data_IF_583864776531
#
_entry.id   IF_583864776531
#
_cell.length_a   1.000
_cell.length_b   1.000
_cell.length_c   1.000
_cell.angle_alpha   90.00
_cell.angle_beta   90.00
_cell.angle_gamma   90.00
#
_symmetry.space_group_name_H-M   'P 1'
#
loop_
_entity.id
_entity.type
_entity.pdbx_description
1 polymer ?
#
# COMPACT_ATOMS: atom_id res chain seq x y z
N UNK A 1 -1.22 -20.56 4.52
CA UNK A 1 -1.36 -19.87 3.14
C UNK A 1 -1.22 -17.78 4.26
N UNK A 2 -0.16 -17.85 3.41
CA UNK A 2 0.60 -16.24 4.30
C UNK A 2 -1.06 -15.26 4.23
N UNK A 3 -1.12 -14.48 5.65
CA UNK A 3 -2.14 -13.64 5.30
C UNK A 3 -2.00 -12.53 4.45
N UNK A 4 -0.54 -11.91 4.27
CA UNK A 4 -0.65 -11.16 3.06
C UNK A 4 -0.97 -11.07 1.72
N UNK A 5 -1.13 -12.27 1.47
CA UNK A 5 -1.86 -12.53 0.36
C UNK A 5 -3.36 -11.96 0.09
N UNK A 6 -4.59 -12.19 1.21
CA UNK A 6 -5.18 -11.75 1.01
C UNK A 6 -5.54 -10.12 0.84
N UNK A 7 -4.47 -9.40 1.68
CA UNK A 7 -4.06 -7.92 1.26
C UNK A 7 -3.80 -7.48 -0.10
N UNK A 8 -3.13 -8.43 -0.60
CA UNK A 8 -2.81 -8.33 -2.11
C UNK A 8 -3.87 -8.53 -3.03
N UNK A 9 -4.77 -10.03 -2.91
CA UNK A 9 -6.07 -9.73 -3.45
C UNK A 9 -6.85 -8.35 -3.01
N UNK A 10 -7.18 -7.88 -2.11
CA UNK A 10 -8.06 -6.80 -1.45
C UNK A 10 -7.58 -5.68 -2.41
N UNK A 11 -6.36 -5.63 -2.62
CA UNK A 11 -5.74 -4.05 -3.78
C UNK A 11 -5.89 -4.82 -5.14
N UNK A 12 -5.87 -5.80 -5.39
CA UNK A 12 -5.91 -6.16 -6.95
C UNK A 12 -7.55 -5.98 -7.62
N UNK A 13 -8.42 -6.53 -6.43
CA UNK A 13 -9.76 -6.28 -6.77
C UNK A 13 -10.58 -4.40 -6.78
N UNK A 14 -9.86 -4.05 -5.60
CA UNK A 14 -10.19 -2.89 -5.09
C UNK A 14 -9.54 -1.73 -6.34
N UNK A 15 -7.83 -2.28 -6.64
CA UNK A 15 -7.33 -1.08 -7.21
C UNK A 15 -6.98 -0.18 -6.54
N UNK A 16 -6.00 1.06 -6.76
CA UNK A 16 -5.12 1.79 -6.05
C UNK A 16 -6.14 3.12 -6.41
N UNK A 17 -6.95 3.10 -5.34
CA UNK A 17 -8.06 4.41 -5.91
C UNK A 17 -8.00 5.49 -4.36
N UNK A 18 -8.23 6.49 -4.83
CA UNK A 18 -9.02 7.52 -3.22
C UNK A 18 -10.08 7.47 -3.34
N UNK A 19 -11.02 6.96 -3.90
CA UNK A 19 -11.95 6.60 -3.36
C UNK A 19 -12.26 5.15 -2.48
N UNK A 20 -11.24 4.28 -1.79
CA UNK A 20 -10.98 3.25 -1.09
C UNK A 20 -10.75 3.89 0.20
N UNK A 21 -11.51 3.54 1.23
CA UNK A 21 -11.65 3.89 2.84
C UNK A 21 -10.78 2.91 3.50
N UNK A 22 -9.68 2.66 3.24
CA UNK A 22 -8.83 1.09 4.03
C UNK A 22 -8.84 1.89 5.19
N UNK A 23 -8.98 3.31 6.23
CA UNK A 23 -9.37 3.15 7.40
C UNK A 23 -10.44 2.46 7.93
N UNK A 24 -11.93 2.68 7.06
CA UNK A 24 -12.57 2.33 7.52
C UNK A 24 -12.95 0.46 7.38
N UNK A 25 -12.19 0.00 6.21
CA UNK A 25 -12.18 -1.33 6.06
C UNK A 25 -11.53 -2.20 7.57
N UNK A 26 -10.36 -1.25 7.71
CA UNK A 26 -9.66 -1.50 9.04
C UNK A 26 -10.54 -1.83 10.37
N UNK A 27 -11.22 -0.76 10.55
CA UNK A 27 -12.01 -0.58 11.65
C UNK A 27 -13.10 -1.26 11.64
N UNK A 28 -13.47 -1.94 10.21
CA UNK A 28 -15.24 -2.83 10.60
C UNK A 28 -14.42 -4.52 10.20
N UNK A 29 -13.34 -4.38 9.47
CA UNK A 29 -12.98 -5.68 9.49
C UNK A 29 -11.65 -6.28 10.29
N UNK A 30 -11.08 -5.78 10.84
CA UNK A 30 -9.86 -5.89 11.36
C UNK A 30 -8.72 -5.85 10.52
N UNK A 31 -8.64 -6.62 9.65
CA UNK A 31 -7.98 -7.32 8.56
C UNK A 31 -8.66 -7.57 7.27
N UNK A 32 -7.76 -8.16 5.95
CA UNK A 32 -8.15 -7.92 4.41
C UNK A 32 -9.14 -9.93 4.93
N UNK A 33 -8.03 -10.65 5.92
CA UNK A 33 -8.36 -11.89 6.28
C UNK A 33 -9.88 -12.35 6.58
N UNK A 34 -10.46 -11.64 7.38
CA UNK A 34 -11.73 -11.43 8.16
C UNK A 34 -12.48 -10.87 6.92
N UNK A 35 -12.30 -9.72 6.52
CA UNK A 35 -13.11 -9.46 4.93
C UNK A 35 -13.45 -10.15 3.72
N UNK A 36 -12.61 -11.18 3.56
CA UNK A 36 -12.41 -12.21 2.77
C UNK A 36 -13.36 -13.61 2.94
N UNK A 37 -13.22 -13.36 3.98
CA UNK A 37 -14.57 -14.68 4.80
C UNK A 37 -15.69 -14.33 5.56
N UNK A 38 -15.90 -12.88 5.15
CA UNK A 38 -16.90 -12.47 5.87
C UNK A 38 -18.19 -12.20 4.79
N UNK A 39 -18.26 -12.39 3.21
CA UNK A 39 -18.71 -12.49 2.10
C UNK A 39 -19.57 -11.10 1.69
N UNK A 40 -20.41 -11.58 0.76
CA UNK A 40 -21.44 -10.37 0.01
C UNK A 40 -22.28 -9.80 1.35
N UNK A 41 -22.99 -10.60 1.87
CA UNK A 41 -24.11 -10.10 3.17
C UNK A 41 -23.33 -8.99 3.86
N UNK A 42 -22.25 -9.22 4.62
CA UNK A 42 -21.55 -8.52 5.49
C UNK A 42 -20.27 -7.41 4.71
N UNK A 43 -19.88 -7.40 3.58
CA UNK A 43 -19.71 -6.11 2.50
C UNK A 43 -20.61 -4.98 2.67
N UNK A 44 -22.19 -5.59 2.31
CA UNK A 44 -23.18 -4.86 2.09
C UNK A 44 -23.87 -3.83 3.18
N UNK A 45 -23.95 -4.56 4.74
CA UNK A 45 -24.25 -4.19 5.64
C UNK A 45 -22.90 -3.48 6.43
N UNK A 46 -21.97 -3.61 6.04
CA UNK A 46 -21.05 -2.63 6.66
C UNK A 46 -21.63 -1.37 6.14
N UNK A 47 -21.47 -1.08 5.04
CA UNK A 47 -21.44 0.33 4.62
C UNK A 47 -20.38 1.00 3.63
N UNK A 48 -19.37 0.31 3.78
CA UNK A 48 -17.94 0.31 3.49
C UNK A 48 -17.60 0.75 2.00
N UNK A 49 -18.39 -0.24 0.99
CA UNK A 49 -18.32 -0.47 -0.13
C UNK A 49 -19.77 0.07 -0.81
N UNK A 50 -19.38 0.58 -1.89
CA UNK A 50 -19.98 1.00 -2.97
C UNK A 50 -20.27 -0.33 -4.03
N UNK A 51 -22.03 -0.62 -4.22
CA UNK A 51 -21.91 -2.10 -5.31
C UNK A 51 -21.34 -2.18 -6.10
N UNK A 52 -20.59 -1.46 -6.83
CA UNK A 52 -19.10 -1.67 -7.84
C UNK A 52 -18.16 -2.53 -6.89
N UNK A 53 -17.85 -1.71 -6.34
CA UNK A 53 -16.61 -2.45 -5.20
C UNK A 53 -17.02 -4.04 -4.66
N UNK A 54 -18.61 -3.89 -4.02
CA UNK A 54 -18.69 -5.26 -4.25
C UNK A 54 -19.11 -6.34 -4.94
N UNK A 55 -19.04 -6.01 -6.02
CA UNK A 55 -19.53 -6.88 -7.34
C UNK A 55 -17.75 -7.67 -7.82
N UNK A 56 -16.85 -6.43 -7.44
CA UNK A 56 -15.54 -6.64 -7.56
C UNK A 56 -15.03 -7.73 -6.52
N UNK A 57 -15.95 -7.90 -5.15
CA UNK A 57 -15.25 -8.40 -4.48
C UNK A 57 -15.92 -9.66 -4.43
N UNK A 58 -16.93 -10.21 -4.76
CA UNK A 58 -17.46 -11.42 -5.32
C UNK A 58 -16.28 -12.35 -6.35
N UNK A 59 -15.11 -11.57 -6.81
CA UNK A 59 -14.09 -12.42 -7.22
C UNK A 59 -13.50 -12.71 -6.37
N UNK A 60 -13.41 -13.74 -5.22
CA UNK A 60 -12.16 -14.22 -4.59
C UNK A 60 -11.62 -15.51 -4.95
N UNK A 61 -10.71 -15.37 -6.45
CA UNK A 61 -9.73 -15.88 -7.00
C UNK A 61 -8.43 -15.00 -6.21
N UNK A 62 -7.20 -16.36 -5.29
CA UNK A 62 -6.35 -15.99 -4.88
C UNK A 62 -4.90 -15.81 -5.79
N UNK A 63 -5.37 -16.86 -6.97
CA UNK A 63 -4.32 -17.42 -7.94
C UNK A 63 -3.09 -16.20 -8.17
N UNK A 64 -3.74 -14.99 -8.89
CA UNK A 64 -3.07 -13.95 -8.87
C UNK A 64 -2.23 -13.22 -7.98
N UNK A 65 -3.30 -13.21 -6.73
CA UNK A 65 -2.60 -12.54 -5.59
C UNK A 65 -1.32 -13.51 -4.97
N UNK A 66 -1.40 -14.78 -4.96
CA UNK A 66 -0.34 -15.51 -4.92
C UNK A 66 0.50 -15.36 -5.84
N UNK A 67 0.93 -15.47 -7.18
CA UNK A 67 1.83 -15.05 -8.18
C UNK A 67 2.51 -14.10 -7.83
N UNK A 68 1.89 -13.19 -7.25
CA UNK A 68 2.35 -11.77 -7.14
C UNK A 68 3.02 -11.90 -5.52
N UNK A 69 2.80 -12.87 -4.44
CA UNK A 69 3.41 -13.04 -3.37
C UNK A 69 4.87 -13.43 -3.39
N UNK A 70 4.49 -14.44 -4.24
CA UNK A 70 5.67 -15.40 -5.17
C UNK A 70 6.81 -14.88 -5.69
N UNK A 71 6.60 -13.97 -6.48
CA UNK A 71 7.35 -13.23 -6.86
C UNK A 71 7.99 -12.09 -6.14
N UNK A 72 7.32 -11.53 -5.23
CA UNK A 72 8.38 -11.13 -4.48
C UNK A 72 9.23 -11.64 -3.63
N UNK A 73 8.47 -12.53 -3.21
CA UNK A 73 9.55 -13.59 -2.39
C UNK A 73 10.74 -14.06 -2.97
N UNK A 74 10.63 -14.51 -4.22
CA UNK A 74 11.66 -14.52 -5.29
C UNK A 74 12.39 -13.66 -5.92
N UNK A 75 12.53 -12.31 -5.82
CA UNK A 75 12.88 -11.27 -6.09
C UNK A 75 13.43 -10.55 -4.77
N UNK A 76 13.44 -11.14 -3.44
CA UNK A 76 13.87 -10.25 -2.07
C UNK A 76 13.03 -9.23 -2.17
N UNK A 77 11.79 -9.07 -2.32
CA UNK A 77 11.30 -7.77 -1.96
C UNK A 77 10.14 -8.51 -0.62
N UNK A 78 10.72 -7.22 0.36
CA UNK A 78 9.28 -7.44 1.47
C UNK A 78 7.92 -7.15 0.96
N UNK A 79 6.80 -7.90 1.32
CA UNK A 79 5.54 -7.17 1.33
C UNK A 79 4.97 -7.03 2.57
N UNK A 80 4.62 -6.01 3.03
CA UNK A 80 4.08 -5.27 3.76
C UNK A 80 3.48 -4.88 4.08
N UNK A 81 1.85 -5.29 4.74
CA UNK A 81 0.40 -4.84 5.40
C UNK A 81 0.23 -4.04 6.30
N UNK A 82 -0.69 -3.50 6.51
CA UNK A 82 -1.27 -2.79 7.33
C UNK A 82 -1.19 -3.41 8.65
N UNK A 83 -1.42 -4.89 8.86
CA UNK A 83 -1.59 -5.95 10.24
C UNK A 83 0.29 -6.35 10.25
N UNK A 84 1.30 -5.94 9.56
CA UNK A 84 2.54 -5.89 9.92
C UNK A 84 2.90 -4.70 11.24
N UNK A 85 4.08 -5.07 11.82
CA UNK A 85 4.57 -4.17 12.83
C UNK A 85 5.65 -2.99 12.36
N UNK A 86 6.03 -3.58 11.16
CA UNK A 86 6.85 -2.76 10.33
C UNK A 86 6.37 -2.21 9.71
N UNK A 87 4.63 -2.04 9.24
CA UNK A 87 3.97 -0.47 8.48
C UNK A 87 4.32 0.75 9.06
N UNK A 88 4.52 1.50 8.13
CA UNK A 88 4.57 3.21 8.16
C UNK A 88 3.76 3.69 8.95
N UNK A 89 4.05 3.85 10.65
CA UNK A 89 2.86 4.42 10.94
C UNK A 89 2.60 5.66 10.45
N UNK A 90 2.99 6.60 9.90
CA UNK A 90 2.97 7.95 8.97
C UNK A 90 1.75 7.69 8.41
N UNK A 91 1.78 6.40 7.20
CA UNK A 91 0.70 6.57 6.42
C UNK A 91 -0.69 6.15 7.13
N UNK A 92 -1.20 5.80 8.45
CA UNK A 92 -2.29 5.41 9.02
C UNK A 92 -3.23 7.26 9.24
N UNK A 93 -2.41 8.11 8.68
CA UNK A 93 -3.33 9.05 8.72
C UNK A 93 -3.86 9.72 7.80
N UNK A 94 -3.54 8.74 6.78
CA UNK A 94 -4.51 8.87 5.69
C UNK A 94 -5.50 8.03 5.20
N UNK A 95 -6.49 8.64 5.14
CA UNK A 95 -7.99 7.61 5.18
C UNK A 95 -7.73 6.63 4.25
N UNK A 96 -6.98 6.55 3.30
CA UNK A 96 -6.90 5.57 1.86
C UNK A 96 -5.18 5.42 1.85
N UNK A 97 -4.81 4.96 3.20
CA UNK A 97 -3.14 4.28 3.56
C UNK A 97 -2.88 3.09 2.83
N UNK A 98 -2.38 2.82 2.02
CA UNK A 98 -1.97 1.83 1.06
C UNK A 98 -1.88 0.30 1.42
N UNK A 99 -2.58 -0.51 1.10
CA UNK A 99 -3.56 -1.69 1.79
C UNK A 99 -1.92 -2.91 1.45
N UNK A 100 -1.44 -2.42 0.53
CA UNK A 100 0.18 -3.16 0.56
C UNK A 100 1.53 -2.47 -0.14
N UNK A 101 2.57 -2.68 0.92
CA UNK A 101 3.55 -1.83 -0.07
C UNK A 101 4.83 -2.97 -0.18
N UNK A 102 5.16 -2.84 -1.40
CA UNK A 102 6.41 -3.95 -2.01
C UNK A 102 7.37 -2.75 -1.81
N UNK A 103 8.58 -3.40 -0.94
CA UNK A 103 9.77 -2.52 -0.67
C UNK A 103 10.41 -3.41 -1.06
N UNK A 104 12.02 -2.99 -1.65
CA UNK A 104 13.14 -3.11 -2.34
C UNK A 104 14.13 -2.36 -1.34
N UNK A 105 14.13 -2.95 -0.57
CA UNK A 105 15.71 -2.43 0.06
C UNK A 105 15.15 -2.39 1.51
N UNK A 106 15.78 -1.23 2.74
CA UNK A 106 15.54 -1.19 4.04
C UNK A 106 14.31 -0.25 4.66
N UNK A 107 13.15 -0.90 4.75
CA UNK A 107 12.05 -0.04 5.17
C UNK A 107 12.47 0.63 6.56
N UNK A 108 13.50 0.78 7.30
CA UNK A 108 14.02 1.27 8.46
C UNK A 108 14.02 2.17 8.42
N UNK A 109 14.86 3.40 7.08
CA UNK A 109 15.52 4.23 6.65
C UNK A 109 14.31 5.31 6.71
N UNK A 110 13.21 4.42 7.33
CA UNK A 110 11.88 6.25 7.32
C UNK A 110 11.84 5.82 8.91
N UNK A 111 12.25 5.54 9.27
CA UNK A 111 12.29 5.14 11.39
C UNK A 111 12.86 6.70 11.64
N UNK A 112 12.40 7.65 12.00
CA UNK A 112 12.96 8.51 12.86
C UNK A 112 13.78 9.69 11.66
N UNK A 113 14.05 9.78 10.90
CA UNK A 113 14.10 10.43 9.46
C UNK A 113 13.09 12.09 9.27
N UNK A 114 13.48 12.84 8.85
CA UNK A 114 12.93 14.05 8.64
C UNK A 114 12.91 13.30 6.85
N UNK A 115 11.55 13.36 6.58
CA UNK A 115 11.45 13.15 4.99
C UNK A 115 11.19 14.33 4.49
N UNK A 116 11.69 14.40 3.06
CA UNK A 116 10.76 15.45 2.25
C UNK A 116 10.87 14.65 0.92
N UNK A 117 9.59 15.17 0.41
CA UNK A 117 8.98 14.87 -1.42
C UNK A 117 9.70 15.89 -2.01
N UNK A 118 9.81 15.57 -3.52
CA UNK A 118 10.55 16.31 -4.61
C UNK A 118 9.66 15.87 -5.54
N UNK A 119 8.47 16.35 -5.57
CA UNK A 119 7.46 16.20 -6.62
C UNK A 119 7.87 17.23 -7.72
N UNK A 120 7.34 16.76 -9.60
CA UNK A 120 7.58 17.70 -10.56
C UNK A 120 6.69 16.87 -11.80
N UNK A 121 6.91 17.74 -12.84
CA UNK A 121 6.17 16.76 -14.27
C UNK A 121 7.28 15.44 -14.07
N UNK A 122 6.50 14.68 -14.95
CA UNK A 122 6.84 13.00 -15.03
C UNK A 122 7.82 13.07 -16.83
N UNK A 123 7.95 14.34 -17.11
CA UNK A 123 9.12 15.01 -18.43
C UNK A 123 9.84 16.48 -18.01
N UNK A 124 10.71 16.40 -17.00
CA UNK A 124 11.38 17.33 -16.37
C UNK A 124 12.67 17.91 -17.58
N UNK A 125 12.37 19.21 -17.72
CA UNK A 125 13.71 19.72 -18.26
C UNK A 125 14.96 19.50 -17.81
N UNK A 126 16.13 19.19 -18.85
CA UNK A 126 17.71 19.25 -17.77
C UNK A 126 17.75 19.64 -16.82
N UNK A 127 17.55 21.23 -16.81
CA UNK A 127 17.64 21.84 -15.51
C UNK A 127 17.22 21.52 -14.33
N UNK A 128 15.73 21.52 -14.51
CA UNK A 128 14.88 20.90 -13.48
C UNK A 128 15.40 19.07 -12.97
N UNK A 129 15.67 18.82 -13.77
CA UNK A 129 16.24 17.58 -13.19
C UNK A 129 17.73 17.50 -12.55
N UNK A 130 18.43 18.53 -12.82
CA UNK A 130 19.86 18.66 -11.95
C UNK A 130 19.65 19.10 -10.80
N UNK A 131 18.78 20.12 -10.58
CA UNK A 131 18.26 20.57 -9.51
C UNK A 131 17.65 19.61 -8.56
N UNK A 132 16.56 18.93 -8.87
CA UNK A 132 16.14 17.76 -8.15
C UNK A 132 17.19 16.83 -7.39
N UNK A 133 18.47 16.39 -7.92
CA UNK A 133 19.42 15.73 -8.19
C UNK A 133 20.55 16.22 -6.69
N UNK A 134 20.93 17.41 -6.86
CA UNK A 134 21.70 18.24 -5.94
C UNK A 134 20.81 18.42 -4.84
N UNK A 135 19.24 18.94 -5.18
CA UNK A 135 18.68 18.66 -3.68
C UNK A 135 18.26 17.45 -3.45
N UNK A 136 17.92 16.52 -3.67
CA UNK A 136 17.79 15.25 -2.73
C UNK A 136 19.72 14.68 -2.33
N UNK A 137 20.78 14.45 -2.91
CA UNK A 137 21.90 15.00 -2.36
C UNK A 137 21.91 15.53 -1.46
N UNK A 138 21.74 16.71 -1.58
CA UNK A 138 22.43 17.66 -0.11
C UNK A 138 21.61 17.00 1.37
N UNK A 139 19.91 17.07 0.44
CA UNK A 139 18.76 16.37 1.98
C UNK A 139 19.72 14.88 2.49
N UNK A 140 19.76 13.98 1.79
CA UNK A 140 20.20 12.77 1.61
C UNK A 140 22.29 13.26 2.63
N UNK A 141 22.62 14.06 2.27
CA UNK A 141 23.99 14.18 3.46
C UNK A 141 23.62 14.46 4.85
N UNK A 142 22.47 15.27 4.86
CA UNK A 142 22.53 16.23 5.99
C UNK A 142 21.79 15.14 7.06
N UNK A 143 21.27 14.00 6.43
CA UNK A 143 21.01 12.75 7.44
C UNK A 143 18.65 12.67 7.33
N UNK A 144 18.52 13.61 5.80
CA UNK A 144 16.88 13.38 5.45
C UNK A 144 16.70 12.32 4.64
N UNK A 145 15.64 12.44 4.53
CA UNK A 145 15.27 11.35 3.41
C UNK A 145 14.47 11.57 2.07
N UNK A 146 14.63 11.48 0.87
CA UNK A 146 13.64 11.40 -0.48
C UNK A 146 12.86 10.38 -0.45
#
# INVERSE_FOLDING_TARGET
MNDRVYWIWLQQVLGISTSIRTDEIVAYFGNAKALYHAGEYEWRISGVFNPRQISKLNNQDLTKAKNIFDSCVKNNWQTVTPDDENYPSMLFRLPNFPLVLYVNGDLDCLKNKITVAIVGTREPTRNSACIARALSASITRSGGLI
#
